data_IF_765913381274
#
_entry.id   IF_765913381274
#
_cell.length_a   1.000
_cell.length_b   1.000
_cell.length_c   1.000
_cell.angle_alpha   90.00
_cell.angle_beta   90.00
_cell.angle_gamma   90.00
#
_symmetry.space_group_name_H-M   'P 1'
#
loop_
_entity.id
_entity.type
_entity.pdbx_description
1 polymer ?
#
# COMPACT_ATOMS: atom_id res chain seq x y z
N UNK A 1 2.18 24.77 12.48
CA UNK A 1 2.71 23.65 11.80
C UNK A 1 3.80 23.47 11.17
N UNK A 2 4.72 22.85 12.03
CA UNK A 2 6.23 22.55 11.41
C UNK A 2 6.57 22.54 9.34
N UNK A 3 7.38 22.86 9.30
CA UNK A 3 7.47 22.98 7.62
C UNK A 3 8.70 21.66 7.34
N UNK A 4 9.15 21.06 8.06
CA UNK A 4 9.54 19.12 7.69
C UNK A 4 8.70 18.46 7.87
N UNK A 5 7.26 18.21 8.74
CA UNK A 5 6.41 17.39 8.52
C UNK A 5 5.55 17.91 6.69
N UNK A 6 5.63 19.36 6.63
CA UNK A 6 4.58 19.32 5.44
C UNK A 6 6.06 18.68 4.11
N UNK A 7 7.06 18.61 4.23
CA UNK A 7 8.31 18.43 3.38
C UNK A 7 8.07 16.67 3.26
N UNK A 8 7.89 15.98 4.31
CA UNK A 8 8.07 14.28 4.50
C UNK A 8 6.40 14.08 3.27
N UNK A 9 5.48 14.67 4.54
CA UNK A 9 4.11 14.90 3.84
C UNK A 9 4.10 15.52 2.67
N UNK A 10 4.31 15.66 1.56
CA UNK A 10 4.76 16.49 0.50
C UNK A 10 5.04 16.22 -0.66
N UNK A 11 6.75 15.26 0.16
CA UNK A 11 6.90 14.29 -0.95
C UNK A 11 6.21 13.25 -0.99
N UNK A 12 5.57 12.64 -0.50
CA UNK A 12 4.48 11.34 -0.05
C UNK A 12 3.15 12.19 -1.10
N UNK A 13 2.62 13.19 -0.69
CA UNK A 13 1.42 14.02 -1.83
C UNK A 13 1.98 14.28 -2.91
N UNK A 14 3.07 14.49 -3.23
CA UNK A 14 3.71 14.95 -4.21
C UNK A 14 3.80 14.11 -5.42
N UNK A 15 3.93 12.19 -4.73
CA UNK A 15 3.47 11.53 -5.89
C UNK A 15 2.60 11.03 -5.65
N UNK A 16 1.54 11.53 -5.57
CA UNK A 16 -0.40 11.32 -5.67
C UNK A 16 -0.60 12.73 -6.47
N UNK A 17 -0.13 13.82 -6.62
CA UNK A 17 -0.46 15.18 -7.28
C UNK A 17 -0.76 15.25 -8.61
N UNK A 18 -0.08 13.96 -8.92
CA UNK A 18 -0.09 13.67 -11.09
C UNK A 18 -0.87 12.54 -11.28
N UNK A 19 -1.35 11.89 -10.52
CA UNK A 19 -2.50 10.91 -10.65
C UNK A 19 -3.80 11.40 -11.50
N UNK A 20 -3.47 12.97 -11.90
CA UNK A 20 -4.42 14.33 -12.63
C UNK A 20 -4.45 14.36 -13.83
N UNK A 21 -3.21 13.63 -14.76
CA UNK A 21 -3.05 13.60 -15.78
C UNK A 21 -3.61 12.34 -16.55
N UNK A 22 -3.75 11.37 -15.90
CA UNK A 22 -5.23 10.03 -16.15
C UNK A 22 -6.55 10.62 -16.72
N UNK A 23 -6.88 12.07 -16.16
CA UNK A 23 -8.21 12.22 -16.14
C UNK A 23 -8.17 12.96 -17.62
N UNK A 24 -7.35 13.07 -18.57
CA UNK A 24 -7.28 13.55 -20.03
C UNK A 24 -8.25 12.53 -20.72
N UNK A 25 -7.99 11.45 -20.98
CA UNK A 25 -8.58 10.27 -21.47
C UNK A 25 -9.81 9.99 -20.81
N UNK A 26 -10.54 10.07 -22.04
CA UNK A 26 -12.14 9.76 -22.21
C UNK A 26 -12.18 8.65 -22.47
N UNK A 27 -12.58 7.96 -21.15
CA UNK A 27 -12.56 6.63 -21.04
C UNK A 27 -12.05 5.89 -20.39
N UNK A 28 -12.31 5.22 -18.92
CA UNK A 28 -10.96 4.36 -18.09
C UNK A 28 -10.12 4.50 -16.93
N UNK A 29 -10.38 5.13 -16.01
CA UNK A 29 -9.65 5.60 -15.08
C UNK A 29 -9.01 4.49 -14.21
N UNK A 30 -7.97 4.03 -14.14
CA UNK A 30 -7.76 2.63 -13.36
C UNK A 30 -8.44 2.23 -12.03
N UNK A 31 -9.37 3.38 -11.34
CA UNK A 31 -10.17 2.89 -10.14
C UNK A 31 -11.06 2.50 -11.10
N UNK A 32 -12.11 2.39 -11.82
CA UNK A 32 -13.08 2.76 -12.30
C UNK A 32 -13.17 0.84 -12.62
N UNK A 33 -11.88 0.34 -13.37
CA UNK A 33 -11.20 -1.15 -13.80
C UNK A 33 -11.64 -2.17 -12.59
N UNK A 34 -10.92 -1.39 -11.25
CA UNK A 34 -10.53 -2.62 -10.57
C UNK A 34 -11.51 -2.83 -10.07
N UNK A 35 -12.65 -2.00 -9.37
CA UNK A 35 -14.14 -1.95 -8.99
C UNK A 35 -14.67 -3.02 -9.66
N UNK A 36 -14.62 -2.90 -11.09
CA UNK A 36 -15.66 -3.28 -11.94
C UNK A 36 -15.21 -4.89 -12.14
N UNK A 37 -14.27 -5.51 -12.10
CA UNK A 37 -13.51 -6.79 -12.17
C UNK A 37 -13.52 -7.36 -10.89
N UNK A 38 -13.22 -6.92 -10.09
CA UNK A 38 -12.72 -7.87 -9.07
C UNK A 38 -13.76 -7.31 -8.00
N UNK A 39 -14.65 -8.17 -7.45
CA UNK A 39 -15.63 -7.52 -6.63
C UNK A 39 -14.75 -7.53 -4.85
N UNK A 40 -15.17 -7.39 -4.46
CA UNK A 40 -14.71 -7.10 -2.58
C UNK A 40 -14.28 -8.60 -1.91
N UNK A 41 -15.60 -9.20 -2.59
CA UNK A 41 -15.91 -10.57 -2.64
C UNK A 41 -15.09 -11.82 -3.16
N UNK A 42 -14.33 -11.48 -3.99
CA UNK A 42 -13.85 -12.20 -4.79
C UNK A 42 -12.24 -12.67 -3.65
N UNK A 43 -11.76 -11.42 -3.04
CA UNK A 43 -10.42 -11.73 -1.94
C UNK A 43 -10.48 -12.24 -0.71
N UNK A 44 -11.95 -12.12 -0.46
CA UNK A 44 -12.88 -13.10 0.70
C UNK A 44 -12.80 -14.40 0.72
N UNK A 45 -12.86 -14.71 -0.48
CA UNK A 45 -13.29 -16.12 -0.67
C UNK A 45 -11.99 -17.21 -1.14
N UNK A 46 -10.87 -16.28 -1.51
CA UNK A 46 -9.76 -17.19 -1.36
C UNK A 46 -9.22 -17.67 -2.43
N UNK A 47 -7.95 -17.94 -3.02
CA UNK A 47 -7.37 -18.15 -4.24
C UNK A 47 -7.43 -19.75 -4.09
N UNK A 48 -7.44 -20.49 -4.96
CA UNK A 48 -7.04 -21.90 -4.64
C UNK A 48 -5.79 -22.96 -4.78
N UNK A 49 -4.83 -21.65 -4.93
CA UNK A 49 -3.05 -21.90 -4.63
C UNK A 49 -2.95 -22.23 -3.28
N UNK A 50 -3.86 -22.22 -2.28
CA UNK A 50 -3.87 -22.26 -0.76
C UNK A 50 -3.84 -22.77 0.21
N UNK A 51 -2.95 -24.54 -0.30
CA UNK A 51 -2.62 -25.50 0.40
C UNK A 51 -2.45 -25.13 2.00
N UNK A 52 -2.93 -24.99 2.80
CA UNK A 52 -2.93 -24.90 4.25
C UNK A 52 -3.17 -26.28 5.25
N UNK A 53 -2.01 -26.95 5.84
CA UNK A 53 -2.22 -27.86 6.60
C UNK A 53 -2.32 -27.03 7.68
N UNK A 54 -3.11 -27.41 8.47
CA UNK A 54 -4.19 -26.95 10.04
C UNK A 54 -3.30 -28.00 10.88
N UNK A 55 -2.26 -28.00 11.79
CA UNK A 55 -1.80 -28.39 12.72
C UNK A 55 -0.49 -27.63 14.19
N UNK A 56 -0.90 -27.76 15.20
CA UNK A 56 -0.54 -27.01 16.17
C UNK A 56 0.97 -26.36 16.73
N UNK A 57 0.91 -25.25 17.26
CA UNK A 57 1.79 -23.92 17.56
C UNK A 57 2.37 -25.16 18.51
N UNK A 58 3.54 -25.09 17.70
CA UNK A 58 5.44 -25.54 18.44
C UNK A 58 5.76 -24.31 19.05
N UNK A 59 6.82 -24.58 19.98
CA UNK A 59 7.28 -23.52 21.46
C UNK A 59 7.86 -22.87 20.92
N UNK A 60 8.92 -22.69 19.18
CA UNK A 60 9.67 -21.84 18.51
C UNK A 60 9.10 -20.71 18.70
N UNK A 61 7.41 -20.50 18.49
CA UNK A 61 6.56 -19.04 18.96
C UNK A 61 6.74 -18.18 20.16
N UNK A 62 7.19 -18.74 21.02
CA UNK A 62 7.31 -17.64 22.16
C UNK A 62 8.36 -16.92 22.47
N UNK A 63 9.61 -17.34 21.83
CA UNK A 63 11.53 -16.67 21.21
C UNK A 63 10.90 -15.99 20.22
N UNK A 64 10.22 -16.36 19.31
CA UNK A 64 9.22 -15.01 18.52
C UNK A 64 8.85 -14.22 18.92
N UNK A 65 7.91 -13.91 19.99
CA UNK A 65 7.61 -12.74 20.32
C UNK A 65 7.99 -11.95 21.28
N UNK A 66 9.26 -12.52 21.91
CA UNK A 66 10.12 -11.71 22.87
C UNK A 66 11.09 -11.11 21.83
N UNK A 67 11.39 -11.74 20.72
CA UNK A 67 12.36 -10.60 19.77
C UNK A 67 11.25 -9.46 18.65
N UNK A 68 10.07 -9.52 19.05
CA UNK A 68 9.17 -8.37 18.70
C UNK A 68 8.99 -7.44 19.80
N UNK A 69 9.27 -7.73 20.91
CA UNK A 69 9.17 -6.65 22.04
C UNK A 69 10.07 -5.34 21.84
N UNK A 70 10.86 -6.27 21.55
CA UNK A 70 12.52 -4.72 21.46
C UNK A 70 12.03 -4.17 19.95
N UNK A 71 11.30 -4.00 19.62
CA UNK A 71 11.40 -3.31 17.95
C UNK A 71 10.48 -1.93 18.35
N UNK A 72 10.43 -0.62 17.43
CA UNK A 72 10.04 0.23 17.92
C UNK A 72 8.65 0.21 17.00
N UNK A 73 7.86 0.56 18.14
CA UNK A 73 5.91 0.14 17.44
C UNK A 73 5.41 1.03 16.69
N UNK A 74 5.43 0.32 15.09
CA UNK A 74 4.62 1.58 14.42
C UNK A 74 3.17 1.59 14.66
N UNK A 75 2.75 0.98 15.51
CA UNK A 75 1.35 1.25 15.20
C UNK A 75 0.79 2.66 15.63
N UNK A 76 -0.62 2.77 15.21
CA UNK A 76 -1.13 4.36 15.50
C UNK A 76 -2.07 4.02 15.46
N UNK A 77 -2.52 4.67 16.37
CA UNK A 77 -3.74 5.17 17.10
C UNK A 77 -4.44 6.17 16.07
N UNK A 78 -5.83 5.75 15.37
CA UNK A 78 -6.45 6.40 14.39
C UNK A 78 -7.50 7.05 14.99
N UNK A 79 -7.23 8.71 14.61
CA UNK A 79 -7.84 9.80 15.06
C UNK A 79 -9.44 9.56 14.32
N UNK A 80 -10.35 9.19 15.10
CA UNK A 80 -11.82 9.16 14.15
C UNK A 80 -11.89 8.86 12.81
N UNK A 81 -13.10 8.71 12.26
CA UNK A 81 -12.96 8.20 10.51
C UNK A 81 -12.45 8.97 9.61
N UNK A 82 -12.01 7.81 8.28
CA UNK A 82 -11.01 8.38 7.90
C UNK A 82 -11.21 9.67 7.17
N UNK A 83 -9.95 10.06 6.43
CA UNK A 83 -10.23 11.34 6.12
C UNK A 83 -9.61 11.90 4.74
N UNK A 84 -8.67 10.60 4.25
CA UNK A 84 -7.38 10.53 3.14
C UNK A 84 -8.73 10.22 1.85
N UNK A 85 -9.83 9.34 1.80
CA UNK A 85 -10.07 9.00 0.59
C UNK A 85 -11.01 10.57 0.44
N UNK A 86 -11.62 11.37 1.06
CA UNK A 86 -12.47 12.49 0.76
C UNK A 86 -11.34 13.45 0.12
N UNK A 87 -10.14 13.36 0.69
CA UNK A 87 -8.90 14.46 -0.11
C UNK A 87 -8.23 13.84 -0.96
N UNK A 88 -8.38 12.87 -1.06
CA UNK A 88 -7.73 12.47 -2.52
C UNK A 88 -8.69 12.15 -3.48
N UNK A 89 -10.01 11.87 -3.35
CA UNK A 89 -11.28 12.22 -4.43
C UNK A 89 -11.37 13.85 -4.88
N UNK A 90 -11.22 14.62 -3.85
CA UNK A 90 -10.93 15.80 -4.25
C UNK A 90 -10.42 16.48 -5.24
N UNK A 91 -9.42 15.73 -6.28
CA UNK A 91 -8.46 16.06 -6.94
C UNK A 91 -9.12 15.80 -8.14
N UNK A 92 -10.39 14.98 -8.31
CA UNK A 92 -11.33 14.67 -9.02
C UNK A 92 -12.50 15.52 -10.33
N UNK A 93 -13.18 15.29 -11.09
CA UNK A 93 -14.26 16.03 -11.40
C UNK A 93 -14.95 15.69 -10.57
N UNK A 94 -16.36 17.40 -9.92
CA UNK A 94 -17.25 17.16 -9.28
C UNK A 94 -18.20 15.82 -8.93
N UNK A 95 -18.65 15.41 -10.77
CA UNK A 95 -19.37 14.24 -10.46
C UNK A 95 -18.85 12.79 -10.37
N UNK A 96 -17.41 12.99 -10.21
CA UNK A 96 -17.20 11.24 -9.65
C UNK A 96 -16.26 11.58 -8.31
N UNK A 97 -16.24 12.55 -7.48
CA UNK A 97 -16.01 12.57 -6.34
C UNK A 97 -16.47 11.29 -5.20
N UNK A 98 -17.59 11.68 -5.23
CA UNK A 98 -18.32 10.67 -4.17
C UNK A 98 -18.48 8.61 -4.41
N UNK A 99 -18.07 8.71 -5.75
CA UNK A 99 -17.59 7.45 -6.33
C UNK A 99 -16.21 7.06 -6.17
N UNK A 100 -15.31 7.98 -6.19
CA UNK A 100 -14.11 7.78 -6.05
C UNK A 100 -14.06 7.63 -4.45
N UNK A 101 -14.25 8.43 -3.83
CA UNK A 101 -14.21 8.64 -2.46
C UNK A 101 -14.94 7.40 -1.66
N UNK A 102 -15.82 6.70 -1.82
CA UNK A 102 -16.31 5.65 -2.15
C UNK A 102 -15.22 4.56 -1.98
N UNK A 103 -14.38 4.06 -3.33
CA UNK A 103 -13.55 3.30 -3.81
C UNK A 103 -12.21 3.36 -2.77
N UNK A 104 -12.03 4.55 -2.42
CA UNK A 104 -10.59 4.64 -1.67
C UNK A 104 -11.17 4.31 -0.15
N UNK A 105 -12.52 4.34 0.36
CA UNK A 105 -12.54 3.67 1.70
C UNK A 105 -12.86 2.50 1.70
N UNK A 106 -13.14 1.60 0.63
CA UNK A 106 -13.03 0.57 0.43
C UNK A 106 -11.57 -0.15 0.14
N UNK A 107 -10.75 0.38 -0.06
CA UNK A 107 -9.27 0.27 0.14
C UNK A 107 -9.03 -0.35 1.33
N UNK A 108 -9.17 1.02 2.44
CA UNK A 108 -9.42 0.72 3.34
C UNK A 108 -10.05 -0.36 4.37
N UNK A 109 -11.14 -0.56 4.33
CA UNK A 109 -11.55 -1.70 4.68
C UNK A 109 -11.08 -2.87 4.57
N UNK A 110 -10.83 -3.03 3.09
CA UNK A 110 -10.19 -4.39 2.50
C UNK A 110 -8.92 -5.03 3.15
N UNK A 111 -8.18 -3.82 3.69
CA UNK A 111 -6.69 -4.18 3.99
C UNK A 111 -6.61 -4.79 5.39
N UNK A 112 -6.92 -4.29 6.42
CA UNK A 112 -6.89 -5.45 7.65
C UNK A 112 -6.86 -6.74 6.86
N UNK A 113 -8.25 -7.50 6.64
CA UNK A 113 -8.04 -8.42 6.40
C UNK A 113 -6.55 -9.26 5.19
N UNK A 114 -6.14 -8.41 4.45
CA UNK A 114 -4.60 -8.57 3.81
C UNK A 114 -3.66 -8.55 4.92
N UNK A 115 -3.39 -7.53 5.76
CA UNK A 115 -2.98 -7.39 6.60
C UNK A 115 -2.52 -8.69 8.06
N UNK A 116 -3.87 -9.36 8.03
CA UNK A 116 -4.07 -10.74 8.84
C UNK A 116 -3.37 -11.96 7.73
N UNK A 117 -3.67 -11.58 7.00
CA UNK A 117 -3.19 -12.88 6.26
C UNK A 117 -1.61 -12.74 6.17
N UNK A 118 -1.23 -11.60 5.73
CA UNK A 118 0.45 -11.48 6.03
C UNK A 118 0.85 -11.60 7.65
N UNK A 119 0.30 -11.68 8.47
CA UNK A 119 0.98 -11.41 9.87
C UNK A 119 1.98 -10.30 10.08
N UNK A 120 0.52 -9.23 9.28
CA UNK A 120 0.72 -8.00 10.02
C UNK A 120 0.02 -7.49 10.97
N UNK A 121 0.05 -6.80 11.66
CA UNK A 121 -0.52 -5.99 12.67
C UNK A 121 -1.50 -4.85 12.22
N UNK A 122 -3.22 -4.80 12.48
CA UNK A 122 -3.78 -3.96 11.91
C UNK A 122 -2.94 -2.87 12.38
N UNK A 123 -3.44 -1.42 11.73
CA UNK A 123 -2.95 -0.01 11.97
C UNK A 123 -1.74 -0.45 12.36
N UNK A 124 -0.78 -0.83 11.34
CA UNK A 124 0.81 -0.69 11.41
C UNK A 124 1.08 0.08 10.54
N UNK A 125 1.93 1.53 10.66
CA UNK A 125 2.19 1.99 9.47
C UNK A 125 2.97 1.47 8.47
N UNK A 126 4.09 0.69 9.34
CA UNK A 126 5.17 -0.40 8.55
C UNK A 126 4.54 -0.92 7.67
N UNK A 127 3.45 -1.75 7.73
CA UNK A 127 2.73 -2.54 6.88
C UNK A 127 1.94 -1.82 6.16
N UNK A 128 1.75 -0.58 5.85
CA UNK A 128 1.00 -0.31 5.45
C UNK A 128 1.80 0.84 4.38
N UNK A 129 3.31 0.94 4.72
CA UNK A 129 4.15 1.45 3.67
C UNK A 129 5.10 0.09 2.65
N UNK A 130 4.70 -0.57 4.02
CA UNK A 130 5.22 -2.15 2.90
C UNK A 130 4.37 -2.60 1.75
N UNK A 131 3.28 -2.62 2.28
CA UNK A 131 2.05 -2.43 1.16
C UNK A 131 1.90 -1.59 -0.24
N UNK A 132 1.96 0.02 0.18
CA UNK A 132 2.31 0.77 -0.71
C UNK A 132 3.58 0.39 -1.64
N UNK A 133 4.90 -0.49 -0.82
CA UNK A 133 5.88 -1.13 -1.84
C UNK A 133 5.47 -2.22 -2.78
N UNK A 134 4.53 -2.85 -2.05
CA UNK A 134 4.47 -4.15 -2.80
C UNK A 134 3.66 -4.04 -3.86
N UNK A 135 2.34 -3.23 -3.67
CA UNK A 135 1.36 -2.75 -4.78
C UNK A 135 2.43 -2.07 -5.94
N UNK A 136 2.99 -1.21 -5.59
CA UNK A 136 3.68 -0.79 -6.21
C UNK A 136 4.99 -1.07 -7.40
N UNK A 137 5.34 -1.95 -6.70
CA UNK A 137 6.77 -3.32 -7.62
C UNK A 137 5.85 -4.21 -8.21
N UNK A 138 4.57 -4.73 -7.98
CA UNK A 138 3.46 -5.77 -8.69
C UNK A 138 3.07 -4.64 -9.85
N UNK A 139 2.69 -3.76 -9.53
CA UNK A 139 2.17 -2.52 -10.93
C UNK A 139 3.45 -2.52 -11.81
N UNK A 140 4.84 -2.40 -11.46
CA UNK A 140 5.71 -1.62 -11.99
C UNK A 140 6.18 -3.07 -12.99
N UNK A 141 6.24 -4.03 -12.37
CA UNK A 141 7.39 -5.13 -12.87
C UNK A 141 5.71 -6.22 -13.79
N UNK A 142 4.42 -6.15 -13.55
CA UNK A 142 3.48 -6.53 -14.02
C UNK A 142 3.35 -7.77 -13.28
N UNK A 143 3.97 -8.15 -12.02
CA UNK A 143 4.04 -9.79 -11.55
C UNK A 143 3.61 -9.98 -9.87
N UNK A 144 3.32 -10.78 -9.50
CA UNK A 144 2.21 -11.04 -8.78
C UNK A 144 3.64 -11.01 -7.26
N UNK A 145 3.19 -10.26 -6.59
CA UNK A 145 4.25 -10.28 -5.15
C UNK A 145 4.39 -11.20 -4.12
N UNK A 146 4.77 -12.03 -3.82
CA UNK A 146 5.32 -13.25 -2.77
C UNK A 146 5.15 -12.92 -1.49
N UNK A 147 4.12 -13.79 -1.05
CA UNK A 147 3.70 -13.54 0.40
C UNK A 147 5.29 -13.38 1.55
N UNK A 148 6.01 -14.31 0.97
CA UNK A 148 7.07 -14.74 1.97
C UNK A 148 7.66 -13.43 1.97
N UNK A 149 8.26 -12.40 1.03
CA UNK A 149 8.68 -11.16 0.81
C UNK A 149 7.91 -9.58 1.94
N UNK A 150 6.89 -10.47 2.04
CA UNK A 150 6.15 -8.62 2.49
C UNK A 150 6.88 -8.55 4.04
N UNK A 151 7.04 -9.72 5.29
CA UNK A 151 7.47 -9.87 6.07
C UNK A 151 8.44 -8.94 6.63
N UNK A 152 9.56 -9.52 5.66
CA UNK A 152 10.95 -8.54 5.48
C UNK A 152 10.85 -6.99 5.45
N UNK A 153 10.00 -7.23 4.61
CA UNK A 153 9.95 -5.67 3.72
C UNK A 153 8.71 -4.78 5.12
N UNK A 154 8.57 -5.56 5.42
CA UNK A 154 7.47 -4.86 6.40
C UNK A 154 8.51 -4.39 7.50
N UNK A 155 9.68 -5.45 8.26
CA UNK A 155 10.65 -5.67 9.34
C UNK A 155 11.25 -4.23 8.62
N UNK A 156 12.00 -3.81 7.59
CA UNK A 156 12.89 -2.79 6.87
C UNK A 156 11.74 -1.37 7.23
N UNK A 157 10.63 -1.79 6.33
CA UNK A 157 10.11 -0.20 6.95
C UNK A 157 9.76 0.37 8.16
N UNK A 158 9.91 -0.91 9.19
CA UNK A 158 9.44 -0.45 10.31
C UNK A 158 10.59 0.10 11.05
N UNK A 159 11.66 -0.41 10.61
CA UNK A 159 12.77 0.38 10.95
C UNK A 159 13.17 1.52 10.25
N UNK A 160 12.77 2.08 8.97
CA UNK A 160 12.61 3.57 8.70
C UNK A 160 11.98 4.02 9.54
N UNK A 161 10.56 3.62 9.56
CA UNK A 161 9.90 4.64 10.56
C UNK A 161 10.37 4.55 11.94
N UNK A 162 10.97 4.06 12.25
CA UNK A 162 11.33 4.03 14.06
C UNK A 162 12.49 4.68 14.20
N UNK A 163 13.26 5.26 12.73
CA UNK A 163 14.43 6.20 13.00
C UNK A 163 14.17 7.73 12.23
N UNK A 164 13.16 7.52 11.94
CA UNK A 164 12.03 8.97 10.98
C UNK A 164 12.08 10.16 12.12
N UNK A 165 12.52 11.27 12.51
CA UNK A 165 12.41 11.86 14.13
C UNK A 165 11.05 12.39 13.81
N UNK A 166 10.90 12.77 12.15
CA UNK A 166 9.22 13.62 12.06
C UNK A 166 7.78 13.00 11.99
N UNK A 167 8.02 11.42 11.96
CA UNK A 167 7.38 10.51 12.20
C UNK A 167 7.16 10.33 13.57
N UNK A 168 8.24 10.48 14.67
CA UNK A 168 7.81 10.42 15.92
C UNK A 168 7.18 11.76 16.76
N UNK A 169 7.41 12.58 16.27
CA UNK A 169 6.85 14.05 16.16
C UNK A 169 5.28 13.96 15.50
N UNK A 170 4.71 13.65 15.03
CA UNK A 170 3.81 13.77 14.01
C UNK A 170 2.69 13.09 15.09
N UNK A 171 1.55 14.39 14.75
CA UNK A 171 0.34 14.38 15.17
C UNK A 171 -0.28 13.03 14.86
N UNK A 172 -1.43 12.31 15.56
CA UNK A 172 -2.19 11.07 15.53
C UNK A 172 -2.79 11.75 14.50
N UNK A 173 -3.61 12.54 13.85
CA UNK A 173 -3.66 12.80 12.64
C UNK A 173 -3.26 12.39 11.42
N UNK A 174 -1.74 13.34 11.70
CA UNK A 174 -0.86 12.97 10.53
C UNK A 174 -0.39 12.02 10.23
N UNK A 175 0.01 10.95 11.36
CA UNK A 175 -0.16 9.78 11.34
C UNK A 175 -1.10 8.62 10.31
N UNK A 176 -2.35 8.76 11.02
CA UNK A 176 -3.55 8.49 10.23
C UNK A 176 -3.81 8.62 8.77
N UNK A 177 -3.44 9.76 8.86
CA UNK A 177 -3.64 10.02 6.68
C UNK A 177 -2.00 9.40 6.11
N UNK A 178 -0.93 9.27 6.88
CA UNK A 178 0.00 8.68 6.05
C UNK A 178 -0.16 7.28 5.96
N UNK A 179 -1.08 6.72 7.08
CA UNK A 179 -0.79 5.34 6.97
C UNK A 179 -2.52 4.98 5.83
N UNK A 180 -3.30 5.76 5.69
CA UNK A 180 -4.59 5.72 5.24
C UNK A 180 -3.96 6.19 3.00
N UNK A 181 -2.94 6.43 2.87
CA UNK A 181 -2.78 7.17 1.68
C UNK A 181 -1.64 6.02 1.18
N UNK A 182 -0.94 5.28 2.14
CA UNK A 182 -0.25 4.29 1.79
C UNK A 182 -1.04 2.84 1.20
N UNK A 183 -2.16 2.48 2.38
CA UNK A 183 -2.83 1.49 2.25
C UNK A 183 -3.83 1.76 1.16
N UNK A 184 -4.24 2.85 0.45
CA UNK A 184 -4.99 3.05 -0.31
C UNK A 184 -4.14 2.86 -2.00
N UNK A 185 -3.18 3.29 -2.30
CA UNK A 185 -2.20 3.01 -3.05
C UNK A 185 -1.69 1.48 -3.10
N UNK A 186 -1.61 1.09 -1.99
CA UNK A 186 -0.68 -0.19 -2.44
C UNK A 186 -2.20 -1.43 -2.58
N UNK A 187 -3.17 -1.20 -1.76
CA UNK A 187 -4.42 -1.98 -1.81
C UNK A 187 -4.68 -2.19 -3.51
N UNK A 188 -4.92 -0.15 -3.60
CA UNK A 188 -5.40 -0.36 -5.29
C UNK A 188 -4.85 -0.89 -6.52
N UNK A 189 -3.80 -0.50 -6.24
CA UNK A 189 -2.20 -1.43 -7.25
C UNK A 189 -2.26 -2.57 -7.40
N UNK A 190 -2.86 -3.18 -6.22
CA UNK A 190 -3.18 -4.73 -6.16
C UNK A 190 -3.79 -5.53 -6.59
N UNK A 191 -5.26 -4.58 -6.51
CA UNK A 191 -6.48 -4.90 -6.96
C UNK A 191 -6.56 -4.56 -8.25
N UNK A 192 -6.29 -3.74 -8.73
CA UNK A 192 -6.02 -3.24 -10.38
C UNK A 192 -5.12 -3.98 -11.19
N UNK A 193 -4.20 -4.72 -10.56
CA UNK A 193 -3.55 -5.79 -11.50
C UNK A 193 -4.18 -6.86 -11.20
N UNK A 194 -5.06 -7.87 -10.21
CA UNK A 194 -5.40 -8.51 -10.34
C UNK A 194 -6.97 -8.73 -11.55
N UNK A 195 -7.43 -7.60 -11.27
CA UNK A 195 -8.42 -7.53 -12.11
C UNK A 195 -7.99 -7.47 -13.67
N UNK A 196 -6.52 -7.22 -13.69
CA UNK A 196 -5.72 -7.10 -15.57
C UNK A 196 -5.42 -8.38 -15.92
N UNK A 197 -5.52 -9.35 -14.63
CA UNK A 197 -5.62 -11.01 -15.03
C UNK A 197 -6.79 -11.38 -15.52
N UNK A 198 -7.55 -11.05 -14.71
CA UNK A 198 -9.10 -11.40 -15.19
C UNK A 198 -9.77 -10.78 -16.71
N UNK A 199 -9.50 -9.43 -16.75
CA UNK A 199 -9.67 -9.24 -18.08
C UNK A 199 -8.87 -8.00 -18.39
N UNK A 200 -7.73 -8.30 -19.34
CA UNK A 200 -6.24 -7.77 -20.26
C UNK A 200 -6.68 -6.50 -20.55
N UNK A 201 -6.32 -5.16 -20.01
CA UNK A 201 -6.40 -3.82 -20.93
C UNK A 201 -5.01 -3.62 -20.75
N UNK A 202 -4.64 -3.12 -22.11
CA UNK A 202 -3.04 -2.19 -22.22
C UNK A 202 -2.98 -1.07 -21.40
N UNK A 203 -4.16 -0.03 -22.24
CA UNK A 203 -3.83 0.90 -21.30
C UNK A 203 -4.05 1.22 -19.99
N UNK A 204 -4.72 0.23 -19.24
CA UNK A 204 -4.88 0.16 -17.63
C UNK A 204 -3.40 -0.23 -17.38
N UNK A 205 -2.74 -1.42 -17.76
CA UNK A 205 -0.91 -1.78 -17.62
C UNK A 205 -0.44 -0.94 -17.61
N UNK A 206 -0.31 0.04 -18.86
CA UNK A 206 0.80 0.56 -19.34
C UNK A 206 0.22 1.77 -17.99
N UNK A 207 -0.97 2.49 -17.58
CA UNK A 207 -0.71 3.39 -16.58
C UNK A 207 -0.18 2.89 -15.17
N UNK A 208 -0.78 1.61 -14.72
CA UNK A 208 -0.88 1.25 -13.40
C UNK A 208 0.88 0.80 -13.47
N UNK A 209 1.44 0.43 -14.38
CA UNK A 209 3.11 0.46 -14.81
C UNK A 209 3.58 1.43 -14.23
N UNK A 210 3.56 2.70 -15.39
CA UNK A 210 4.02 4.07 -15.00
C UNK A 210 3.85 4.48 -13.49
N UNK A 211 2.89 4.44 -12.71
CA UNK A 211 2.24 4.80 -11.63
C UNK A 211 3.47 4.02 -10.45
N UNK A 212 3.41 2.60 -10.63
CA UNK A 212 4.05 1.64 -9.99
C UNK A 212 5.71 2.43 -9.89
N UNK A 213 6.18 2.66 -11.00
CA UNK A 213 7.91 2.85 -11.39
C UNK A 213 8.08 4.41 -10.75
N UNK A 214 7.29 5.25 -10.75
CA UNK A 214 6.89 6.62 -10.16
C UNK A 214 7.03 6.59 -8.44
N UNK A 215 5.77 5.67 -8.60
CA UNK A 215 5.90 5.44 -6.86
C UNK A 215 7.32 4.81 -6.28
N UNK A 216 8.07 3.80 -6.97
CA UNK A 216 9.03 3.41 -6.28
C UNK A 216 10.49 4.50 -6.83
N UNK A 217 10.41 5.00 -7.54
CA UNK A 217 11.50 6.39 -8.06
C UNK A 217 11.41 7.18 -6.91
N UNK A 218 10.34 8.06 -6.42
CA UNK A 218 9.96 8.68 -5.62
C UNK A 218 10.29 7.97 -4.08
N UNK A 219 9.95 7.14 -3.92
CA UNK A 219 9.76 6.82 -2.03
C UNK A 219 11.51 6.49 -2.58
N UNK A 220 12.27 5.41 -3.21
CA UNK A 220 13.57 5.37 -3.00
C UNK A 220 15.16 5.92 -3.52
N UNK A 221 14.32 7.01 -4.03
CA UNK A 221 15.30 7.94 -4.76
C UNK A 221 16.25 7.19 -5.98
N UNK A 222 16.23 6.21 -6.73
CA UNK A 222 16.30 5.55 -7.23
C UNK A 222 15.90 5.27 -8.41
N UNK A 223 15.84 4.81 -9.57
CA UNK A 223 15.05 4.20 -10.74
C UNK A 223 15.05 2.76 -10.21
N UNK A 224 13.52 3.13 -10.42
CA UNK A 224 12.62 1.73 -10.07
C UNK A 224 13.30 0.28 -10.78
N UNK A 225 13.61 -0.19 -11.74
CA UNK A 225 14.63 -1.30 -12.23
C UNK A 225 15.70 -1.63 -11.88
N UNK A 226 16.26 -0.60 -10.11
CA UNK A 226 17.30 -0.66 -9.68
C UNK A 226 16.64 -1.56 -7.79
N UNK A 227 15.66 -1.38 -7.65
CA UNK A 227 14.90 -1.46 -6.38
C UNK A 227 14.44 -3.61 -6.61
N UNK A 228 15.29 -4.22 -6.13
CA UNK A 228 15.01 -5.36 -5.80
C UNK A 228 13.90 -5.77 -4.59
N UNK A 229 12.81 -6.60 -4.51
CA UNK A 229 12.38 -7.56 -3.35
C UNK A 229 12.22 -8.36 -3.23
N UNK A 230 13.45 -9.29 -2.38
CA UNK A 230 13.39 -10.50 -2.25
C UNK A 230 12.93 -11.01 -0.50
N UNK A 231 13.37 -12.30 -0.33
CA UNK A 231 13.50 -13.08 1.31
C UNK A 231 14.25 -12.09 2.71
N UNK A 232 15.00 -11.22 1.84
CA UNK A 232 15.82 -9.98 2.91
C UNK A 232 15.08 -8.90 2.64
N UNK A 233 14.04 -8.65 2.05
CA UNK A 233 13.55 -7.67 1.64
C UNK A 233 14.06 -6.55 1.02
N UNK A 234 14.14 -5.36 0.79
CA UNK A 234 14.58 -4.52 -0.38
C UNK A 234 16.33 -4.10 -0.12
N UNK A 235 16.72 -4.54 -1.81
CA UNK A 235 18.03 -4.09 -2.01
C UNK A 235 18.30 -3.24 -3.11
N UNK A 236 19.13 -2.82 -3.02
CA UNK A 236 19.59 -1.46 -4.17
C UNK A 236 20.59 -2.25 -5.24
N UNK A 237 20.48 -2.71 -6.80
CA UNK A 237 21.02 -3.60 -7.67
C UNK A 237 21.74 -1.82 -7.73
N UNK A 238 23.42 -1.91 -7.93
CA UNK A 238 24.62 -1.40 -7.53
C UNK A 238 24.27 -0.79 -9.43
#
# INVERSE_FOLDING_TARGET
MNNSLKFFIATILVCFSFQTNLAHAQYFSPPDFAVTYVPASYWLMGNPGIGVDYDKPSSKSRKFRDKIAARPSTLIVLSKAPEMPAKLAAKYPVADRKRIEKLYNDMLVLYPSIAKKLKVAPNDLAGALAAFVAGSWTAYHSQDFKDEYFLPLTQQMRTLVGNTKDFKAGTLKEKQLVYEQMVIAGTLSAVTHEALKQKPNQQVRASLRASGEKYLKEFFKVDANRVLIGKNGVSIKK
#
